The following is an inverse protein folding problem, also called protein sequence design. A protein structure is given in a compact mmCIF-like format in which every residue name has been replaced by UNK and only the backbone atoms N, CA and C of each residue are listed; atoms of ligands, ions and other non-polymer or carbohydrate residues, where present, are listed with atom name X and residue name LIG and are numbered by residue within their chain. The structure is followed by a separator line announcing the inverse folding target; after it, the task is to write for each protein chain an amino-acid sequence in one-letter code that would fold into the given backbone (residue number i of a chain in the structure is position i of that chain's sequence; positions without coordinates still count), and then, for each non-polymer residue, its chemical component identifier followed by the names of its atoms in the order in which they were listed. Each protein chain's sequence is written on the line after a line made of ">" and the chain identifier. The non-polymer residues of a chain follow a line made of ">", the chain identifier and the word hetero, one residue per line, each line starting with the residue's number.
data_IF_972879039673
#
_entry.id   IF_972879039673
#
_cell.length_a   1.000
_cell.length_b   1.000
_cell.length_c   1.000
_cell.angle_alpha   90.00
_cell.angle_beta   90.00
_cell.angle_gamma   90.00
#
_symmetry.space_group_name_H-M   'P 1'
#
loop_
_entity.id
_entity.type
_entity.pdbx_description
1 polymer ?
#
# COMPACT_ATOMS: atom_id res chain seq x y z
N UNK A 1 -6.34 4.30 -27.56
CA UNK A 1 -5.04 3.14 -27.29
C UNK A 1 -4.18 4.37 -25.87
N UNK A 2 -4.32 4.24 -24.74
CA UNK A 2 -4.44 5.37 -23.49
C UNK A 2 -3.79 4.46 -22.50
N UNK A 3 -2.10 4.15 -23.11
CA UNK A 3 -1.62 3.22 -21.94
C UNK A 3 -1.19 4.22 -20.89
N UNK A 4 -1.86 4.60 -19.53
CA UNK A 4 -1.44 5.27 -18.73
C UNK A 4 -0.80 3.89 -17.58
N UNK A 5 0.80 3.35 -17.49
CA UNK A 5 1.02 2.22 -16.90
C UNK A 5 1.48 2.78 -15.57
N UNK A 6 -0.10 2.35 -14.92
CA UNK A 6 0.47 2.27 -13.44
C UNK A 6 1.17 1.55 -12.88
N UNK A 7 2.67 2.15 -13.42
CA UNK A 7 4.06 1.37 -12.36
C UNK A 7 3.99 0.97 -10.81
N UNK A 8 3.34 0.71 -9.80
CA UNK A 8 3.63 0.65 -8.45
C UNK A 8 4.39 -0.56 -8.19
N UNK A 9 5.74 -0.30 -7.63
CA UNK A 9 6.72 -1.46 -7.09
C UNK A 9 6.31 -1.62 -5.54
N UNK A 10 6.16 -2.83 -5.58
CA UNK A 10 5.93 -3.74 -3.95
C UNK A 10 7.18 -4.05 -3.84
N UNK A 11 8.42 -3.75 -2.80
CA UNK A 11 9.58 -4.57 -2.16
C UNK A 11 8.75 -5.62 -1.31
N UNK A 12 8.84 -6.66 -1.34
CA UNK A 12 8.67 -8.05 -0.27
C UNK A 12 9.88 -8.33 0.49
N UNK A 13 10.12 -7.35 1.48
CA UNK A 13 11.67 -8.00 2.20
C UNK A 13 11.11 -9.13 2.85
N UNK A 14 11.21 -10.01 2.62
CA UNK A 14 10.81 -11.66 3.60
C UNK A 14 12.00 -11.70 4.17
N UNK A 15 12.05 -11.12 5.74
CA UNK A 15 12.81 -11.53 6.46
C UNK A 15 12.37 -13.30 7.23
N UNK A 16 13.03 -13.90 6.81
CA UNK A 16 12.86 -15.74 6.70
C UNK A 16 12.51 -16.09 8.03
N UNK A 17 11.19 -15.95 8.63
CA UNK A 17 10.77 -16.60 8.95
C UNK A 17 9.20 -17.22 8.82
N UNK A 18 9.24 -17.78 7.56
CA UNK A 18 8.23 -18.92 6.69
C UNK A 18 8.89 -19.86 6.30
N UNK A 19 9.04 -21.01 6.95
CA UNK A 19 10.08 -22.32 5.83
C UNK A 19 8.26 -22.56 4.77
N UNK A 20 8.82 -22.29 3.79
CA UNK A 20 7.79 -23.02 2.95
C UNK A 20 8.89 -23.82 2.11
N UNK A 21 8.37 -25.05 1.92
CA UNK A 21 9.97 -26.72 1.63
C UNK A 21 9.85 -26.44 0.98
N UNK A 22 9.96 -25.71 -0.33
CA UNK A 22 10.38 -25.99 -1.91
C UNK A 22 10.97 -24.94 -2.48
N UNK A 23 12.34 -24.91 -1.77
CA UNK A 23 13.33 -23.77 -2.43
C UNK A 23 14.72 -24.07 -1.80
N UNK A 24 15.12 -24.98 -2.93
CA UNK A 24 16.68 -25.65 -3.32
C UNK A 24 17.69 -24.13 -3.46
N UNK A 25 18.89 -24.03 -2.22
CA UNK A 25 19.79 -23.57 -3.05
C UNK A 25 19.17 -21.87 -3.10
N UNK A 26 19.03 -21.48 -2.09
CA UNK A 26 18.55 -19.63 -1.83
C UNK A 26 19.94 -19.01 -1.41
N UNK A 27 20.35 -18.58 -2.36
CA UNK A 27 21.47 -17.36 -2.36
C UNK A 27 21.11 -16.36 -1.75
N UNK A 28 22.11 -15.92 -0.13
CA UNK A 28 21.30 -15.11 1.05
C UNK A 28 21.42 -13.92 0.63
N UNK A 29 20.66 -13.09 1.23
CA UNK A 29 19.67 -11.45 0.75
C UNK A 29 19.23 -11.20 -0.57
N UNK A 30 18.22 -11.76 -0.71
CA UNK A 30 17.12 -11.93 -2.23
C UNK A 30 16.17 -10.59 -1.58
N UNK A 31 15.62 -9.81 -2.33
CA UNK A 31 14.19 -9.15 -2.21
C UNK A 31 13.87 -9.18 -3.66
N UNK A 32 12.54 -9.28 -3.91
CA UNK A 32 11.08 -9.19 -4.79
C UNK A 32 10.50 -7.63 -5.41
N UNK A 33 10.74 -7.62 -6.59
CA UNK A 33 10.00 -6.49 -6.88
C UNK A 33 8.81 -6.69 -7.65
N UNK A 34 7.23 -7.19 -7.31
CA UNK A 34 6.04 -7.10 -7.78
C UNK A 34 5.75 -6.09 -8.65
N UNK A 35 5.38 -5.69 -10.14
CA UNK A 35 5.08 -5.02 -10.69
C UNK A 35 3.26 -4.89 -11.22
N UNK A 36 3.06 -4.16 -11.55
CA UNK A 36 1.25 -3.82 -11.65
C UNK A 36 0.33 -4.94 -12.10
N UNK A 37 1.41 -5.79 -13.47
CA UNK A 37 0.79 -6.57 -13.89
C UNK A 37 1.07 -8.08 -13.77
N UNK A 38 1.33 -7.95 -12.15
CA UNK A 38 1.41 -8.96 -11.31
C UNK A 38 2.54 -9.80 -11.23
N UNK A 39 3.67 -9.37 -12.25
CA UNK A 39 5.07 -9.95 -12.62
C UNK A 39 5.64 -9.47 -11.49
N UNK A 40 6.81 -10.48 -11.63
CA UNK A 40 7.95 -10.37 -10.20
C UNK A 40 8.76 -10.51 -10.22
N UNK A 41 10.31 -9.41 -9.76
CA UNK A 41 11.91 -9.79 -10.33
C UNK A 41 12.08 -9.82 -9.06
N UNK A 42 13.05 -10.91 -9.13
CA UNK A 42 14.11 -11.34 -7.61
C UNK A 42 15.23 -10.92 -8.43
N UNK A 43 16.02 -10.09 -7.23
CA UNK A 43 17.03 -9.48 -7.19
C UNK A 43 17.88 -9.97 -5.88
N UNK A 44 18.94 -10.45 -5.91
CA UNK A 44 20.06 -10.78 -5.20
C UNK A 44 21.16 -9.70 -4.77
N UNK A 45 21.30 -9.54 -3.70
CA UNK A 45 22.89 -8.22 -3.61
C UNK A 45 23.75 -9.33 -2.50
N UNK A 46 25.01 -8.59 -2.45
CA UNK A 46 26.27 -9.22 -1.71
C UNK A 46 26.16 -9.30 -0.43
N UNK A 47 25.73 -8.25 0.41
CA UNK A 47 25.60 -8.27 1.86
C UNK A 47 24.20 -7.70 2.28
N UNK A 48 23.90 -7.48 3.86
CA UNK A 48 22.62 -7.80 4.42
C UNK A 48 22.84 -6.21 4.20
N UNK A 49 23.74 -5.31 4.10
CA UNK A 49 23.63 -3.70 3.92
C UNK A 49 23.38 -3.14 2.89
N UNK A 50 23.65 -3.72 1.57
CA UNK A 50 22.78 -3.66 0.75
C UNK A 50 21.63 -3.72 0.49
N UNK A 51 21.11 -5.14 1.31
CA UNK A 51 19.37 -5.39 1.56
C UNK A 51 18.61 -4.11 2.27
N UNK A 52 19.54 -3.68 2.99
CA UNK A 52 18.56 -2.54 3.82
C UNK A 52 19.02 -1.27 3.05
N UNK A 53 19.92 -0.64 2.20
CA UNK A 53 20.08 0.26 1.64
C UNK A 53 19.10 0.06 0.50
N UNK A 54 18.53 -1.17 -0.34
CA UNK A 54 17.61 -1.56 -1.16
C UNK A 54 15.89 -1.09 -0.38
N UNK A 55 16.28 -1.05 0.77
CA UNK A 55 14.79 -1.74 1.28
C UNK A 55 14.36 0.10 1.71
N UNK A 56 15.17 1.01 2.16
CA UNK A 56 15.12 2.24 2.60
C UNK A 56 15.12 3.46 1.50
N UNK A 57 15.59 2.86 0.08
CA UNK A 57 15.29 3.37 -0.94
C UNK A 57 14.01 3.46 -1.31
N UNK A 58 13.36 2.21 -1.45
CA UNK A 58 12.54 1.66 -1.79
C UNK A 58 11.29 2.59 -0.93
N UNK A 59 11.37 2.50 0.43
CA UNK A 59 10.90 3.19 1.37
C UNK A 59 10.49 4.91 0.96
N UNK A 60 11.51 5.65 1.05
CA UNK A 60 11.62 6.42 0.28
C UNK A 60 11.26 7.22 -0.93
N UNK A 61 11.20 6.10 -2.01
CA UNK A 61 10.52 6.11 -3.11
C UNK A 61 8.75 5.82 -2.95
N UNK A 62 8.49 5.27 -2.50
CA UNK A 62 7.26 4.99 -2.23
C UNK A 62 6.94 6.30 -1.28
N UNK A 63 7.38 6.36 -0.13
CA UNK A 63 6.91 7.89 0.64
C UNK A 63 6.84 8.79 -0.50
N UNK A 64 7.93 9.56 -1.27
CA UNK A 64 7.89 10.66 -1.82
C UNK A 64 6.54 10.16 -2.73
N UNK A 65 6.29 9.26 -3.47
CA UNK A 65 4.99 9.47 -4.68
C UNK A 65 3.81 9.64 -4.08
N UNK A 66 3.78 8.85 -2.95
CA UNK A 66 2.65 8.95 -2.35
C UNK A 66 2.01 10.37 -1.47
N UNK A 67 3.47 11.13 -1.46
CA UNK A 67 3.02 12.49 -1.11
C UNK A 67 2.87 13.38 -2.28
N UNK A 68 3.32 13.42 -3.61
CA UNK A 68 3.44 13.53 -4.58
C UNK A 68 1.97 13.21 -5.11
N UNK A 69 1.34 12.06 -4.75
CA UNK A 69 0.16 12.02 -6.34
C UNK A 69 -0.83 12.45 -4.28
N UNK A 70 -0.96 12.43 -3.20
CA UNK A 70 -2.08 13.26 -2.71
C UNK A 70 -3.36 12.18 -1.86
N UNK A 71 -4.12 11.24 -2.86
CA UNK A 71 -5.01 11.00 -3.37
C UNK A 71 -5.01 9.88 -4.52
N UNK A 72 -5.75 8.85 -4.48
CA UNK A 72 -6.51 7.69 -5.37
C UNK A 72 -7.44 7.59 -5.28
N UNK A 73 -8.44 7.46 -6.42
CA UNK A 73 -9.88 7.15 -6.63
C UNK A 73 -9.99 5.91 -7.59
N UNK A 74 -10.15 4.66 -7.19
CA UNK A 74 -10.76 3.92 -7.85
C UNK A 74 -12.45 3.47 -7.67
N UNK A 75 -12.87 2.73 -9.35
CA UNK A 75 -14.25 2.45 -9.02
C UNK A 75 -14.65 1.50 -8.23
N UNK A 76 -15.49 1.18 -7.92
CA UNK A 76 -15.84 0.02 -6.81
C UNK A 76 -17.23 -0.43 -7.33
N UNK A 77 -17.86 -2.07 -6.57
CA UNK A 77 -18.80 -2.21 -6.19
C UNK A 77 -19.03 -2.67 -4.72
N UNK A 78 -19.91 -2.39 -4.43
CA UNK A 78 -20.63 -2.86 -3.11
C UNK A 78 -22.69 -3.24 -2.95
N UNK A 79 -22.79 -4.24 -2.81
CA UNK A 79 -23.99 -5.32 -2.75
C UNK A 79 -25.11 -4.22 -4.25
N UNK A 80 -24.21 -4.66 -5.23
CA UNK A 80 -24.54 -3.88 -7.13
C UNK A 80 -24.73 -2.72 -6.96
N UNK A 81 -24.32 -1.86 -5.93
CA UNK A 81 -23.56 -0.78 -6.51
C UNK A 81 -22.56 -0.29 -6.94
N UNK A 82 -22.31 1.07 -7.38
CA UNK A 82 -21.20 1.53 -8.26
C UNK A 82 -21.03 2.59 -7.11
N UNK A 83 -19.47 2.29 -6.64
CA UNK A 83 -19.02 3.59 -6.14
C UNK A 83 -17.31 3.89 -6.37
N UNK A 84 -17.25 4.79 -5.65
CA UNK A 84 -16.07 5.67 -5.88
C UNK A 84 -15.00 4.93 -4.22
N UNK A 85 -14.02 4.56 -4.06
CA UNK A 85 -13.54 4.25 -3.17
C UNK A 85 -11.81 4.94 -3.30
N UNK A 86 -11.69 5.85 -2.23
CA UNK A 86 -10.56 6.99 -2.47
C UNK A 86 -10.10 6.29 -1.15
N UNK A 87 -8.89 6.71 -1.62
CA UNK A 87 -7.59 6.70 -0.22
C UNK A 87 -6.85 8.01 -0.74
N UNK A 88 -7.18 8.84 0.39
CA UNK A 88 -6.48 10.40 0.84
C UNK A 88 -5.20 10.83 1.95
N UNK A 89 -4.07 10.62 1.60
CA UNK A 89 -3.42 10.79 2.59
C UNK A 89 -3.33 11.60 3.92
N UNK A 90 -4.21 12.44 3.81
CA UNK A 90 -4.55 13.27 5.27
C UNK A 90 -6.11 12.67 5.61
N UNK A 91 -7.20 12.35 4.99
CA UNK A 91 -8.64 12.44 5.18
C UNK A 91 -8.91 10.65 5.48
N UNK A 92 -7.70 10.04 5.14
CA UNK A 92 -7.98 8.53 5.07
C UNK A 92 -8.59 7.52 4.20
N UNK A 93 -9.67 6.77 4.48
CA UNK A 93 -9.96 6.09 3.01
C UNK A 93 -11.82 6.85 2.95
N UNK A 94 -12.20 7.21 1.67
CA UNK A 94 -13.38 7.41 1.76
C UNK A 94 -14.22 6.35 0.38
N UNK A 95 -15.45 6.62 0.95
CA UNK A 95 -16.61 5.84 -0.11
C UNK A 95 -17.67 6.31 -0.40
N UNK A 96 -17.71 6.60 -1.83
CA UNK A 96 -18.81 7.82 -2.25
C UNK A 96 -19.57 6.55 -3.29
N UNK A 97 -20.78 7.29 -3.37
CA UNK A 97 -21.93 6.72 -4.19
C UNK A 97 -21.80 7.43 -5.94
N UNK A 98 -21.37 6.74 -6.76
CA UNK A 98 -20.80 7.36 -7.78
C UNK A 98 -22.12 8.41 -8.75
N UNK A 99 -23.27 7.68 -8.83
CA UNK A 99 -24.32 8.98 -9.16
C UNK A 99 -24.38 10.15 -8.66
N UNK A 100 -24.77 10.24 -7.34
CA UNK A 100 -24.82 11.28 -6.40
C UNK A 100 -23.49 11.95 -5.79
N UNK A 101 -22.65 10.92 -5.78
CA UNK A 101 -21.41 12.15 -4.88
C UNK A 101 -21.20 11.56 -3.76
N UNK A 102 -22.37 11.27 -2.97
CA UNK A 102 -22.62 11.35 -1.49
C UNK A 102 -21.62 10.30 -0.99
N UNK A 103 -21.32 10.74 0.26
CA UNK A 103 -20.10 10.08 0.83
C UNK A 103 -20.73 9.10 2.06
N UNK A 104 -20.93 8.03 1.68
CA UNK A 104 -21.34 7.04 2.36
C UNK A 104 -20.62 6.31 3.55
N UNK A 105 -19.45 7.17 3.80
CA UNK A 105 -18.48 6.49 5.16
C UNK A 105 -17.46 7.00 4.57
N UNK A 106 -16.75 7.26 5.96
CA UNK A 106 -15.02 7.53 5.62
C UNK A 106 -14.33 7.07 7.01
N UNK A 107 -13.14 6.84 7.32
CA UNK A 107 -12.44 5.87 8.60
C UNK A 107 -10.83 6.76 8.13
N UNK A 108 -9.98 7.09 8.95
CA UNK A 108 -8.96 7.49 9.27
C UNK A 108 -8.04 6.12 9.10
N UNK A 109 -6.65 6.18 8.69
CA UNK A 109 -5.74 5.16 8.39
C UNK A 109 -5.94 4.17 10.12
N UNK A 110 -5.82 4.92 11.09
CA UNK A 110 -5.49 4.40 11.98
C UNK A 110 -6.90 3.76 13.20
N UNK A 111 -8.45 3.78 12.16
CA UNK A 111 -9.44 3.18 12.16
C UNK A 111 -9.13 1.78 11.84
N UNK A 112 -8.35 1.57 10.59
CA UNK A 112 -8.41 0.76 10.31
C UNK A 112 -7.88 -0.54 10.59
N UNK A 113 -8.16 -1.59 11.50
CA UNK A 113 -7.99 -3.13 12.35
C UNK A 113 -7.60 -4.39 10.98
N UNK A 114 -7.94 -4.38 10.35
CA UNK A 114 -7.73 -5.42 9.48
C UNK A 114 -8.17 -5.61 8.25
N UNK A 115 -7.70 -6.01 7.28
CA UNK A 115 -8.05 -6.20 5.73
C UNK A 115 -7.61 -7.42 5.66
N UNK A 116 -8.82 -8.31 4.55
CA UNK A 116 -8.77 -9.34 4.09
C UNK A 116 -9.17 -9.84 2.94
N UNK A 117 -8.43 -10.04 1.70
CA UNK A 117 -8.83 -10.20 0.41
C UNK A 117 -9.36 -12.19 -0.11
N UNK A 118 -9.93 -12.33 -0.88
CA UNK A 118 -10.59 -13.83 -1.75
C UNK A 118 -9.25 -14.27 -2.66
N UNK A 119 -8.46 -13.39 -3.29
CA UNK A 119 -7.64 -13.39 -4.06
C UNK A 119 -8.13 -13.10 -5.35
N UNK A 120 -9.10 -12.54 -5.79
CA UNK A 120 -10.04 -12.31 -6.77
C UNK A 120 -9.83 -11.08 -7.34
N UNK A 121 -11.01 -10.49 -6.43
CA UNK A 121 -11.80 -8.81 -6.98
C UNK A 121 -12.19 -8.65 -5.58
N UNK A 122 -12.58 -9.23 -4.55
CA UNK A 122 -13.37 -8.80 -3.32
C UNK A 122 -12.46 -8.44 -2.39
N UNK A 123 -12.32 -7.17 -1.55
CA UNK A 123 -11.61 -6.98 -0.19
C UNK A 123 -12.45 -6.71 0.89
N UNK A 124 -12.73 -6.99 2.45
CA UNK A 124 -12.98 -7.07 3.23
C UNK A 124 -12.39 -6.27 4.47
N UNK A 125 -12.61 -4.49 4.02
CA UNK A 125 -11.80 -3.93 5.67
C UNK A 125 -12.62 -3.89 6.45
N UNK A 126 -11.84 -4.00 7.59
CA UNK A 126 -12.34 -4.08 9.08
C UNK A 126 -12.24 -2.61 10.07
N UNK A 127 -13.26 -1.60 10.23
CA UNK A 127 -12.88 -0.34 10.48
C UNK A 127 -13.24 -0.52 11.91
N UNK A 128 -12.34 0.32 13.42
CA UNK A 128 -12.84 0.77 14.39
C UNK A 128 -13.65 1.67 13.99
N UNK A 129 -15.20 2.29 14.62
CA UNK A 129 -16.02 2.98 15.21
C UNK A 129 -15.17 3.60 15.98
N UNK A 130 -15.12 5.11 15.81
CA UNK A 130 -14.84 6.20 16.57
C UNK A 130 -15.63 5.88 18.27
N UNK A 131 -16.92 6.03 17.71
CA UNK A 131 -18.17 6.50 19.13
C UNK A 131 -18.11 5.00 19.73
N UNK A 132 -18.65 3.87 19.16
CA UNK A 132 -19.36 3.11 19.76
C UNK A 132 -18.05 1.95 19.95
N UNK A 133 -17.13 1.98 19.38
CA UNK A 133 -15.58 1.19 19.30
C UNK A 133 -16.12 -0.18 18.69
N UNK A 134 -17.08 -0.24 17.74
CA UNK A 134 -17.13 -1.46 17.50
C UNK A 134 -16.48 -1.73 16.35
N UNK A 135 -16.25 -2.80 15.51
CA UNK A 135 -15.25 -3.43 14.55
C UNK A 135 -16.56 -3.50 13.05
N UNK A 136 -16.38 -2.43 12.21
CA UNK A 136 -17.50 -2.12 10.98
C UNK A 136 -16.80 -2.98 10.03
N UNK A 137 -17.60 -3.87 9.43
CA UNK A 137 -16.83 -4.23 7.70
C UNK A 137 -17.91 -3.78 6.55
N UNK A 138 -16.79 -3.32 5.35
CA UNK A 138 -16.90 -2.69 4.91
C UNK A 138 -16.29 -3.73 3.24
N UNK A 139 -17.13 -4.40 2.57
CA UNK A 139 -16.77 -5.38 1.78
C UNK A 139 -16.67 -4.54 0.38
N UNK A 140 -15.61 -5.00 -0.41
CA UNK A 140 -15.56 -3.83 -1.79
C UNK A 140 -15.09 -4.70 -2.49
N UNK A 141 -15.51 -4.10 -4.23
CA UNK A 141 -15.06 -5.08 -5.24
C UNK A 141 -14.64 -4.46 -6.32
N UNK A 142 -13.72 -5.23 -6.95
CA UNK A 142 -12.84 -3.92 -7.83
C UNK A 142 -12.31 -4.95 -9.08
N UNK A 143 -12.41 -4.38 -10.28
CA UNK A 143 -11.74 -5.05 -11.45
C UNK A 143 -10.52 -5.41 -10.75
N UNK A 144 -9.59 -4.57 -10.82
CA UNK A 144 -8.07 -4.77 -10.58
C UNK A 144 -7.77 -4.73 -9.02
N UNK A 145 -7.95 -5.65 -7.74
CA UNK A 145 -7.94 -5.78 -6.61
C UNK A 145 -6.50 -5.57 -6.31
N UNK A 146 -5.48 -5.80 -6.74
CA UNK A 146 -3.94 -6.29 -6.60
C UNK A 146 -3.10 -4.42 -6.69
N UNK A 147 -3.86 -3.75 -7.73
CA UNK A 147 -3.23 -2.50 -7.40
C UNK A 147 -3.69 -1.69 -6.57
N UNK A 148 -5.02 -2.25 -6.03
CA UNK A 148 -5.63 -1.00 -4.86
C UNK A 148 -5.22 -2.01 -3.36
N UNK A 149 -5.02 -2.62 -3.04
CA UNK A 149 -3.89 -3.32 -2.30
C UNK A 149 -2.62 -2.71 -2.08
N UNK A 150 -1.79 -2.88 -3.68
CA UNK A 150 -0.88 -2.39 -3.30
C UNK A 150 -0.70 -0.86 -2.98
N UNK A 151 -2.13 0.51 -3.50
CA UNK A 151 -2.12 1.81 -3.03
C UNK A 151 -2.24 1.63 -1.45
N UNK A 152 -3.02 0.77 -0.55
CA UNK A 152 -3.73 0.63 0.57
C UNK A 152 -2.66 0.47 1.31
N UNK A 153 -1.31 -0.45 0.74
CA UNK A 153 -0.30 -0.68 1.51
C UNK A 153 0.55 0.11 1.59
N UNK A 154 0.69 1.33 0.17
CA UNK A 154 1.95 2.41 -0.49
C UNK A 154 1.11 3.07 0.85
N UNK A 155 0.37 3.35 0.92
CA UNK A 155 -0.76 4.70 1.35
C UNK A 155 0.19 4.69 3.38
N UNK A 156 -0.54 3.73 3.18
CA UNK A 156 -0.70 2.50 5.03
C UNK A 156 1.11 3.03 5.40
N UNK A 157 2.19 2.58 4.82
CA UNK A 157 3.80 2.55 5.11
C UNK A 157 4.15 3.79 4.97
N UNK A 158 3.50 4.81 3.92
CA UNK A 158 3.79 6.06 4.45
C UNK A 158 3.14 7.03 4.98
N UNK A 159 2.09 6.62 5.60
CA UNK A 159 1.92 7.33 6.71
C UNK A 159 2.44 6.76 8.11
N UNK A 160 2.93 5.53 8.33
CA UNK A 160 3.93 4.94 9.41
C UNK A 160 4.97 5.62 9.16
N UNK A 161 5.64 5.67 8.13
CA UNK A 161 6.95 6.62 8.19
C UNK A 161 7.00 7.50 8.04
N UNK A 162 5.40 8.99 8.32
CA UNK A 162 5.62 10.14 8.47
C UNK A 162 5.39 10.58 9.77
N UNK A 163 5.20 9.30 10.74
CA UNK A 163 4.85 9.61 12.20
C UNK A 163 6.47 9.36 12.92
N UNK A 164 7.27 7.82 12.28
CA UNK A 164 8.05 7.26 12.89
C UNK A 164 9.57 9.06 12.52
N UNK A 165 9.72 9.23 13.92
CA UNK A 165 10.67 10.22 13.98
C UNK A 165 12.34 10.06 13.26
N UNK A 166 12.53 8.46 13.16
CA UNK A 166 14.09 8.27 12.91
C UNK A 166 13.79 8.46 11.11
N UNK A 167 12.46 8.45 10.75
CA UNK A 167 11.96 8.53 8.97
C UNK A 167 12.07 9.93 8.87
N UNK A 168 11.58 10.76 9.16
CA UNK A 168 11.56 11.87 9.23
C UNK A 168 13.50 12.47 9.53
N UNK A 169 13.77 12.35 10.31
CA UNK A 169 14.80 12.58 10.53
C UNK A 169 16.39 12.71 9.35
N UNK A 170 15.75 11.54 8.87
CA UNK A 170 16.34 11.01 7.40
C UNK A 170 16.27 11.68 6.20
N UNK A 171 15.10 12.18 5.84
CA UNK A 171 14.85 13.30 5.20
C UNK A 171 15.55 14.36 5.28
N UNK A 172 15.66 15.01 6.37
CA UNK A 172 16.47 16.02 6.14
C UNK A 172 17.77 16.48 6.49
N UNK A 173 18.50 15.03 6.73
CA UNK A 173 20.12 15.00 6.94
C UNK A 173 20.22 15.09 5.03
N UNK A 174 19.23 14.50 3.72
CA UNK A 174 19.45 14.82 2.34
C UNK A 174 19.77 15.89 1.72
N UNK A 175 19.17 17.29 2.65
CA UNK A 175 19.24 18.60 2.04
C UNK A 175 20.63 19.43 2.22
N UNK A 176 21.74 18.72 3.26
CA UNK A 176 23.19 19.29 2.94
C UNK A 176 24.26 19.30 2.09
N UNK A 177 24.03 18.67 1.41
CA UNK A 177 24.99 18.12 0.04
C UNK A 177 24.52 19.09 -1.11
N UNK A 178 24.16 20.15 -1.22
CA UNK A 178 23.73 21.17 -2.12
C UNK A 178 24.15 22.52 -1.33
N UNK A 179 25.66 22.63 -0.78
CA UNK A 179 25.91 24.30 -0.97
C UNK A 179 27.41 24.25 -1.02
#
# INVERSE_FOLDING_TARGET
>A
MWMAEDCWIQARFYLGLQQDEELQDGEPFCFSVLVGHGQSHTFSVETTSDLAVWEKSFQRAVFMEVQRVGSKTYMCSSQGKVLYFTIDFESGFTCSESSSKNILWRYKFSQLKGSSDDGKTRVKLLFRNAENKQIERKELEFANLTAVLHCISSFMASKVASVDQVFVNSQSNSGKYLS
#
